data_IF_421934645507
#
_entry.id   IF_421934645507
#
_cell.length_a   1.000
_cell.length_b   1.000
_cell.length_c   1.000
_cell.angle_alpha   90.00
_cell.angle_beta   90.00
_cell.angle_gamma   90.00
#
_symmetry.space_group_name_H-M   'P 1'
#
loop_
_entity.id
_entity.type
_entity.pdbx_description
1 polymer ?
#
# COMPACT_ATOMS: atom_id res chain seq x y z
N UNK A 1 33.58 -6.44 -6.61
CA UNK A 1 32.43 -5.82 -7.23
C UNK A 1 32.36 -4.69 -7.14
N UNK A 2 31.61 -4.23 -8.49
CA UNK A 2 31.39 -2.85 -8.55
C UNK A 2 30.65 -2.25 -7.69
N UNK A 3 31.32 -1.21 -7.01
CA UNK A 3 30.44 0.01 -6.54
C UNK A 3 29.04 0.43 -7.50
N UNK A 4 29.35 0.13 -9.09
CA UNK A 4 27.74 0.11 -9.28
C UNK A 4 26.73 -0.14 -8.87
N UNK A 5 27.59 -1.46 -8.74
CA UNK A 5 26.47 -3.19 -8.50
C UNK A 5 25.84 -2.78 -7.40
N UNK A 6 26.71 -1.79 -6.12
CA UNK A 6 26.49 -1.90 -4.81
C UNK A 6 25.24 -0.93 -5.09
N UNK A 7 25.40 0.29 -5.57
CA UNK A 7 24.46 1.57 -5.31
C UNK A 7 23.13 1.11 -5.92
N UNK A 8 23.10 0.16 -7.43
CA UNK A 8 21.80 -0.33 -8.12
C UNK A 8 20.85 -1.72 -7.18
N UNK A 9 21.95 -2.17 -6.12
CA UNK A 9 21.44 -3.05 -5.18
C UNK A 9 20.77 -2.15 -4.33
N UNK A 10 21.19 -1.67 -3.36
CA UNK A 10 20.75 -0.36 -2.55
C UNK A 10 19.78 0.26 -2.74
N UNK A 11 19.85 0.86 -4.44
CA UNK A 11 18.35 1.58 -4.43
C UNK A 11 17.00 0.76 -4.72
N UNK A 12 17.35 -0.70 -5.25
CA UNK A 12 16.54 -1.21 -5.77
C UNK A 12 16.09 -1.96 -4.13
N UNK A 13 16.65 -2.17 -3.16
CA UNK A 13 16.17 -2.59 -1.63
C UNK A 13 15.17 -0.97 -1.00
N UNK A 14 15.87 -0.28 -1.19
CA UNK A 14 15.09 1.18 -1.13
C UNK A 14 13.88 1.26 -1.68
N UNK A 15 13.94 1.22 -3.03
CA UNK A 15 12.47 1.06 -3.84
C UNK A 15 11.51 0.14 -3.00
N UNK A 16 12.04 -1.62 -3.02
CA UNK A 16 11.43 -2.49 -2.66
C UNK A 16 10.28 -2.00 -1.18
N UNK A 17 11.31 -1.68 -0.32
CA UNK A 17 11.14 -0.95 1.11
C UNK A 17 10.04 -0.02 1.37
N UNK A 18 10.42 0.75 0.30
CA UNK A 18 9.61 2.05 0.50
C UNK A 18 7.85 1.81 -0.10
N UNK A 19 7.67 0.75 -0.58
CA UNK A 19 6.12 0.49 -0.57
C UNK A 19 5.52 -0.56 -0.05
N UNK A 20 6.17 -1.33 1.10
CA UNK A 20 5.54 -2.05 1.77
C UNK A 20 4.68 -1.22 3.04
N UNK A 21 3.52 -0.77 2.24
CA UNK A 21 2.51 -0.75 3.23
C UNK A 21 2.18 -1.37 4.56
N UNK A 22 2.36 -1.44 5.52
CA UNK A 22 2.25 -2.38 6.99
C UNK A 22 0.83 -2.09 6.87
N UNK A 23 0.09 -3.80 6.77
CA UNK A 23 -1.01 -4.43 6.85
C UNK A 23 -1.22 -4.04 8.76
N UNK A 24 -1.88 -3.17 9.45
CA UNK A 24 -2.08 -3.63 10.53
C UNK A 24 -3.35 -4.94 10.68
N UNK A 25 -2.97 -5.81 11.44
CA UNK A 25 -4.52 -6.64 12.21
C UNK A 25 -4.76 -6.51 13.57
N UNK A 26 -6.62 -6.78 13.42
CA UNK A 26 -6.90 -7.12 14.62
C UNK A 26 -7.90 -7.74 14.61
N UNK A 27 -8.00 -8.27 16.00
CA UNK A 27 -9.21 -9.18 16.34
C UNK A 27 -11.03 -8.54 15.87
N UNK A 28 -11.78 -9.06 15.97
CA UNK A 28 -13.04 -8.76 16.09
C UNK A 28 -13.24 -8.33 17.43
N UNK A 29 -14.02 -6.89 17.86
CA UNK A 29 -14.36 -6.91 19.37
C UNK A 29 -13.04 -6.02 19.80
N UNK A 30 -12.02 -6.34 19.29
CA UNK A 30 -10.78 -5.18 19.70
C UNK A 30 -11.01 -3.66 19.56
N UNK A 31 -9.86 -2.52 20.72
CA UNK A 31 -9.85 -1.61 20.54
C UNK A 31 -8.78 -1.25 19.50
N UNK A 32 -8.84 -0.79 18.53
CA UNK A 32 -7.75 -0.56 17.39
C UNK A 32 -7.53 0.82 17.74
N UNK A 33 -6.09 0.96 17.85
CA UNK A 33 -5.21 2.31 17.22
C UNK A 33 -4.73 2.50 15.91
N UNK A 34 -4.78 3.26 14.79
CA UNK A 34 -4.55 3.67 14.11
C UNK A 34 -3.64 5.00 14.22
N UNK A 35 -2.17 4.64 14.05
CA UNK A 35 -1.41 5.44 14.53
C UNK A 35 -1.55 6.81 13.16
N UNK A 36 -0.69 8.10 13.30
CA UNK A 36 -1.04 9.07 12.47
C UNK A 36 0.33 9.49 12.66
N UNK A 37 1.73 8.75 12.55
CA UNK A 37 3.02 8.70 12.28
C UNK A 37 3.98 8.88 11.59
N UNK A 38 4.97 10.00 10.86
CA UNK A 38 5.63 9.98 9.97
C UNK A 38 7.05 9.81 9.99
N UNK A 39 7.59 9.21 9.63
CA UNK A 39 8.79 8.56 10.01
C UNK A 39 10.15 10.13 10.09
N UNK A 40 10.32 9.86 11.43
CA UNK A 40 11.46 11.20 12.14
C UNK A 40 10.47 12.43 12.13
N UNK A 41 9.48 13.03 12.38
CA UNK A 41 8.86 13.87 12.22
C UNK A 41 7.70 13.49 13.28
N UNK A 42 7.59 14.34 14.78
CA UNK A 42 6.57 14.53 15.21
C UNK A 42 5.70 15.75 15.17
N UNK A 43 4.77 15.07 15.20
CA UNK A 43 3.13 15.68 14.75
C UNK A 43 3.04 17.25 16.01
N UNK A 44 3.44 16.75 16.87
CA UNK A 44 3.30 17.79 17.56
C UNK A 44 4.03 19.07 17.46
N UNK A 45 5.21 18.95 16.98
CA UNK A 45 6.24 19.93 16.59
C UNK A 45 5.87 20.52 14.96
N UNK A 46 5.31 20.22 14.65
CA UNK A 46 5.23 20.63 12.64
C UNK A 46 3.58 21.64 13.05
N UNK A 47 3.61 22.89 12.12
CA UNK A 47 3.18 23.58 12.35
C UNK A 47 2.23 23.24 11.31
N UNK A 48 0.65 23.13 11.57
CA UNK A 48 -0.34 22.33 10.91
C UNK A 48 -1.54 23.22 11.45
N UNK A 49 -2.54 23.32 10.35
CA UNK A 49 -3.92 23.92 10.77
C UNK A 49 -5.18 22.64 11.04
N UNK A 50 -5.02 21.47 10.76
CA UNK A 50 -5.93 20.68 11.48
C UNK A 50 -5.09 19.22 11.21
N UNK A 51 -5.58 18.44 11.74
CA UNK A 51 -5.55 16.47 11.16
C UNK A 51 -7.01 16.53 11.33
N UNK A 52 -7.38 15.49 10.28
CA UNK A 52 -8.65 14.64 9.64
C UNK A 52 -8.13 13.69 9.59
N UNK A 53 -9.18 12.46 9.77
CA UNK A 53 -9.09 10.87 9.22
C UNK A 53 -10.49 10.91 8.65
N UNK A 54 -9.84 10.02 7.38
CA UNK A 54 -10.80 9.68 6.33
C UNK A 54 -10.85 8.15 5.82
N UNK A 55 -11.84 6.90 5.78
CA UNK A 55 -12.03 5.87 5.29
C UNK A 55 -11.89 5.91 3.94
N UNK A 56 -11.13 5.51 3.04
CA UNK A 56 -10.98 5.21 1.78
C UNK A 56 -12.33 4.17 0.78
N UNK A 57 -12.77 4.91 0.31
CA UNK A 57 -13.19 3.75 -0.88
C UNK A 57 -13.05 3.08 -1.44
N UNK A 58 -13.39 2.30 -2.61
CA UNK A 58 -12.79 1.49 -3.86
C UNK A 58 -11.90 2.72 -4.92
N UNK A 59 -12.73 3.93 -4.81
CA UNK A 59 -12.50 4.73 -5.82
C UNK A 59 -11.53 6.15 -5.53
N UNK A 60 -10.81 5.51 -3.81
CA UNK A 60 -9.95 6.43 -3.46
C UNK A 60 -10.72 7.99 -2.99
N UNK A 61 -11.95 7.68 -3.25
CA UNK A 61 -12.95 8.71 -2.31
C UNK A 61 -12.71 8.76 -0.95
N UNK A 62 -12.85 9.67 -0.80
CA UNK A 62 -12.34 9.93 0.89
C UNK A 62 -13.73 10.39 2.08
N UNK A 63 -14.04 9.26 2.72
CA UNK A 63 -14.99 9.07 3.92
C UNK A 63 -14.63 10.09 4.98
N UNK A 64 -15.35 11.09 5.07
CA UNK A 64 -14.51 12.05 6.52
C UNK A 64 -15.53 11.42 7.91
N UNK A 65 -13.98 11.11 8.85
CA UNK A 65 -14.65 10.77 10.14
C UNK A 65 -14.65 11.16 11.20
N UNK A 66 -13.59 12.06 11.37
CA UNK A 66 -13.34 13.06 12.50
C UNK A 66 -11.92 14.08 11.94
N UNK A 67 -12.10 15.29 12.57
CA UNK A 67 -11.15 16.15 12.21
C UNK A 67 -11.31 17.36 13.68
N UNK A 68 -9.80 17.33 13.93
CA UNK A 68 -9.61 18.38 14.89
C UNK A 68 -8.20 19.59 14.17
N UNK A 69 -8.91 20.91 14.48
CA UNK A 69 -8.07 21.90 14.30
C UNK A 69 -6.80 22.01 15.75
N UNK A 70 -5.94 22.52 14.97
CA UNK A 70 -4.89 22.92 15.90
C UNK A 70 -5.22 23.79 17.04
N UNK A 71 -5.15 25.03 16.88
CA UNK A 71 -5.95 26.25 17.77
C UNK A 71 -7.29 25.82 18.59
N UNK A 72 -8.17 24.95 17.73
CA UNK A 72 -9.59 25.08 18.10
C UNK A 72 -9.50 23.43 18.68
N UNK A 73 -9.70 23.40 19.67
CA UNK A 73 -9.31 22.32 20.30
C UNK A 73 -10.60 21.17 20.26
N UNK A 74 -11.95 21.34 19.49
CA UNK A 74 -12.79 21.27 19.11
C UNK A 74 -12.83 20.17 18.16
N UNK A 75 -13.42 19.32 18.48
CA UNK A 75 -13.36 17.49 17.50
C UNK A 75 -14.10 17.72 17.02
N UNK A 76 -14.32 17.77 15.60
CA UNK A 76 -15.91 17.70 14.29
C UNK A 76 -15.88 16.38 14.04
N UNK A 77 -17.35 15.94 13.92
CA UNK A 77 -17.66 14.55 13.41
C UNK A 77 -18.14 14.74 12.06
N UNK A 78 -17.34 14.33 10.90
CA UNK A 78 -18.89 13.93 9.69
C UNK A 78 -19.70 12.86 9.91
N UNK A 79 -20.25 12.94 8.57
CA UNK A 79 -21.42 11.62 8.68
C UNK A 79 -21.37 10.29 8.67
N UNK A 80 -20.15 10.18 8.99
CA UNK A 80 -19.74 8.81 9.26
C UNK A 80 -20.03 7.82 10.32
N UNK A 81 -21.51 6.65 9.65
CA UNK A 81 -22.49 6.27 10.31
C UNK A 81 -21.59 4.77 10.96
N UNK A 82 -20.69 5.08 12.05
CA UNK A 82 -20.52 3.87 12.69
C UNK A 82 -20.43 3.94 14.48
N UNK A 83 -20.69 2.87 14.98
CA UNK A 83 -20.92 2.90 16.21
C UNK A 83 -20.49 1.51 16.82
N UNK A 84 -19.63 1.66 17.78
CA UNK A 84 -19.50 2.85 18.60
C UNK A 84 -18.47 3.96 17.72
N UNK A 85 -18.88 5.05 18.37
CA UNK A 85 -17.79 6.18 17.54
C UNK A 85 -16.29 6.14 17.38
N UNK A 86 -15.40 6.68 15.88
CA UNK A 86 -14.47 6.76 16.60
C UNK A 86 -13.74 7.73 17.14
N UNK A 87 -12.75 8.24 17.79
CA UNK A 87 -12.19 9.36 18.54
C UNK A 87 -10.85 9.44 17.67
N UNK A 88 -10.28 11.10 18.86
CA UNK A 88 -8.80 10.77 18.54
C UNK A 88 -8.36 10.41 19.48
N UNK A 89 -7.10 9.43 19.42
CA UNK A 89 -6.38 8.70 20.82
C UNK A 89 -5.22 9.95 20.81
N UNK A 90 -3.98 9.41 21.55
CA UNK A 90 -2.45 10.20 21.08
C UNK A 90 -1.84 10.37 20.26
N UNK A 91 -1.34 11.16 20.17
CA UNK A 91 -0.26 11.52 19.07
C UNK A 91 -1.33 11.76 17.72
N UNK A 92 -2.75 12.75 17.86
CA UNK A 92 -3.42 12.89 16.92
C UNK A 92 -3.51 11.02 15.83
N UNK A 93 -3.83 9.83 16.55
CA UNK A 93 -4.05 8.15 16.44
C UNK A 93 -5.61 8.77 16.01
N UNK A 94 -6.09 7.48 15.10
CA UNK A 94 -7.24 7.38 15.48
C UNK A 94 -7.54 5.82 16.60
N UNK A 95 -8.54 6.71 17.22
CA UNK A 95 -9.49 5.26 18.15
C UNK A 95 -10.02 4.65 17.65
N UNK A 96 -10.61 3.42 17.38
CA UNK A 96 -11.71 2.22 16.85
C UNK A 96 -12.24 1.45 17.80
N UNK A 97 -13.16 2.10 18.42
CA UNK A 97 -13.40 0.76 19.17
C UNK A 97 -14.36 -0.35 18.39
N UNK A 98 -13.97 -1.20 19.46
CA UNK A 98 -14.93 -2.45 19.11
C UNK A 98 -14.98 -2.58 17.56
N UNK A 99 -13.79 -3.05 16.99
CA UNK A 99 -13.98 -2.90 15.72
C UNK A 99 -14.29 -4.53 15.10
N UNK A 100 -15.40 -3.90 13.80
CA UNK A 100 -15.90 -5.27 13.19
C UNK A 100 -15.14 -5.65 11.82
N UNK A 101 -15.48 -6.88 10.54
CA UNK A 101 -14.62 -6.71 9.87
C UNK A 101 -14.79 -5.67 8.78
N UNK A 102 -16.13 -5.10 8.77
CA UNK A 102 -16.43 -3.69 8.06
C UNK A 102 -15.52 -2.65 8.23
N UNK A 103 -15.09 -2.58 9.17
CA UNK A 103 -13.73 -1.89 9.63
C UNK A 103 -12.85 -1.94 8.81
N UNK A 104 -12.14 -3.08 8.45
CA UNK A 104 -11.46 -3.85 7.36
C UNK A 104 -11.42 -2.55 6.61
N UNK A 105 -9.91 -2.20 6.00
CA UNK A 105 -10.08 -1.31 4.64
C UNK A 105 -8.68 -0.14 4.91
N UNK A 106 -8.82 0.75 3.96
CA UNK A 106 -7.83 1.71 3.92
C UNK A 106 -8.03 2.68 4.64
N UNK A 107 -7.41 3.47 5.41
CA UNK A 107 -7.48 4.90 6.32
C UNK A 107 -6.40 5.82 5.98
N UNK A 108 -6.90 6.87 6.06
CA UNK A 108 -5.61 7.88 5.44
C UNK A 108 -5.60 9.18 6.86
N UNK A 109 -4.67 9.66 7.34
CA UNK A 109 -4.76 10.57 8.67
C UNK A 109 -3.99 11.78 6.87
N UNK A 110 -5.10 13.07 7.30
CA UNK A 110 -4.40 14.51 6.52
C UNK A 110 -4.14 15.18 7.29
N UNK A 111 -3.12 15.55 7.45
CA UNK A 111 -2.19 16.92 8.45
C UNK A 111 -2.38 17.69 7.49
N UNK A 112 -3.28 18.97 7.42
CA UNK A 112 -3.71 20.27 6.95
C UNK A 112 -2.53 21.05 6.90
N UNK A 113 -1.62 21.18 6.42
CA UNK A 113 -0.44 22.40 6.66
C UNK A 113 -1.37 24.08 6.71
N UNK A 114 -0.38 24.86 6.87
CA UNK A 114 -1.22 25.84 6.68
C UNK A 114 -1.39 27.22 5.20
N UNK A 115 -1.21 27.83 5.05
CA UNK A 115 -1.64 28.37 3.76
C UNK A 115 -0.33 28.59 3.16
N UNK A 116 -0.02 28.30 2.24
CA UNK A 116 1.07 28.36 1.43
C UNK A 116 1.87 27.20 1.49
N UNK A 117 1.64 26.03 2.51
CA UNK A 117 2.33 24.70 2.73
C UNK A 117 1.62 23.86 2.31
N UNK A 118 2.68 22.09 1.62
CA UNK A 118 2.21 20.88 1.44
C UNK A 118 1.32 20.60 2.52
N UNK A 119 -0.21 20.09 2.43
CA UNK A 119 -0.53 18.83 3.44
C UNK A 119 0.10 17.65 3.25
N UNK A 120 0.14 16.86 4.39
CA UNK A 120 0.65 15.63 4.08
C UNK A 120 -0.42 14.59 4.29
N UNK A 121 -0.57 13.43 3.68
CA UNK A 121 -1.36 12.54 3.69
C UNK A 121 -0.56 10.72 4.06
N UNK A 122 -0.91 10.80 5.48
CA UNK A 122 -0.97 9.31 5.58
C UNK A 122 -1.73 7.93 5.49
N UNK A 123 -1.49 7.02 5.05
CA UNK A 123 -2.24 5.52 4.70
C UNK A 123 -1.72 4.31 5.37
N UNK A 124 -2.98 4.02 6.21
CA UNK A 124 -2.38 2.94 7.29
C UNK A 124 -3.98 1.77 6.77
N UNK A 125 -3.35 1.00 6.22
CA UNK A 125 -4.02 -0.39 5.92
C UNK A 125 -4.52 -1.42 7.35
N UNK A 126 -5.73 -1.36 7.55
CA UNK A 126 -6.67 -1.95 8.62
C UNK A 126 -6.94 -3.35 8.17
N UNK A 127 -6.93 -4.64 8.37
CA UNK A 127 -7.76 -5.80 8.63
C UNK A 127 -8.33 -6.24 9.46
N UNK A 128 -9.07 -6.72 9.63
CA UNK A 128 -10.32 -7.18 10.96
C UNK A 128 -10.40 -8.96 10.90
N UNK A 129 -9.62 -9.60 11.13
CA UNK A 129 -10.26 -10.97 11.32
C UNK A 129 -11.97 -11.24 11.97
N UNK A 130 -12.49 -12.69 11.11
CA UNK A 130 -13.59 -12.98 11.75
C UNK A 130 -13.99 -12.65 12.88
N UNK A 131 -15.28 -12.31 13.25
CA UNK A 131 -15.88 -12.64 14.20
C UNK A 131 -16.48 -14.24 14.87
N UNK A 132 -15.67 -14.76 15.58
CA UNK A 132 -16.01 -16.24 16.02
C UNK A 132 -16.63 -15.55 16.64
N UNK A 133 -18.42 -15.74 17.17
CA UNK A 133 -19.22 -16.12 17.92
C UNK A 133 -18.50 -17.76 18.41
N UNK A 134 -17.70 -17.64 20.05
CA UNK A 134 -17.64 -18.60 20.43
C UNK A 134 -19.37 -19.43 20.60
N UNK A 135 -19.63 -20.41 19.60
CA UNK A 135 -20.82 -21.42 20.17
C UNK A 135 -20.32 -22.06 21.52
N UNK A 136 -20.93 -21.68 22.18
CA UNK A 136 -20.69 -22.44 23.63
C UNK A 136 -20.34 -23.79 23.58
N UNK A 137 -19.25 -24.27 24.15
CA UNK A 137 -18.83 -24.91 24.20
C UNK A 137 -19.31 -26.27 24.98
N UNK A 138 -20.60 -26.17 24.85
CA UNK A 138 -21.97 -27.02 26.15
C UNK A 138 -22.79 -27.04 25.00
N UNK A 139 -22.79 -28.70 25.05
CA UNK A 139 -24.00 -29.54 24.18
C UNK A 139 -23.92 -29.59 22.88
N UNK A 140 -23.80 -30.61 22.24
CA UNK A 140 -24.24 -31.82 22.20
C UNK A 140 -22.70 -32.91 21.28
N UNK A 141 -21.95 -33.78 22.81
CA UNK A 141 -21.28 -34.31 21.79
C UNK A 141 -22.52 -35.91 21.61
N UNK A 142 -22.97 -36.30 21.07
CA UNK A 142 -23.49 -37.21 20.74
C UNK A 142 -24.48 -36.91 19.21
N UNK A 143 -24.04 -37.77 17.84
CA UNK A 143 -24.33 -38.15 16.92
C UNK A 143 -24.77 -36.84 15.81
N UNK A 144 -23.53 -37.13 14.74
CA UNK A 144 -23.71 -37.67 13.13
C UNK A 144 -22.24 -37.91 13.07
N UNK A 145 -21.73 -39.48 13.09
CA UNK A 145 -20.98 -39.75 11.86
C UNK A 145 -21.11 -39.22 10.73
N UNK A 146 -20.49 -39.24 9.66
CA UNK A 146 -20.16 -39.23 8.66
C UNK A 146 -20.36 -37.84 7.70
N UNK A 147 -19.55 -37.22 7.51
CA UNK A 147 -18.08 -37.78 6.57
C UNK A 147 -17.19 -36.39 6.38
N UNK A 148 -15.87 -36.41 6.80
CA UNK A 148 -14.95 -35.73 6.32
C UNK A 148 -14.46 -35.21 4.95
N UNK A 149 -15.18 -33.80 4.71
CA UNK A 149 -14.89 -33.12 3.57
C UNK A 149 -13.79 -31.99 4.44
N UNK A 150 -12.72 -32.45 3.98
CA UNK A 150 -11.55 -31.83 3.65
C UNK A 150 -11.95 -30.35 2.37
N UNK A 151 -12.83 -28.99 3.28
CA UNK A 151 -12.70 -27.71 2.41
C UNK A 151 -11.47 -27.25 2.17
N UNK A 152 -10.64 -27.68 1.52
CA UNK A 152 -9.59 -26.99 0.95
C UNK A 152 -9.47 -25.59 0.61
N UNK A 153 -8.90 -24.41 1.56
CA UNK A 153 -8.98 -23.46 1.60
C UNK A 153 -8.25 -22.94 0.43
N UNK A 154 -8.48 -23.00 -0.96
CA UNK A 154 -7.69 -22.38 -1.89
C UNK A 154 -7.59 -20.55 -1.63
N UNK A 155 -6.18 -20.44 -1.46
CA UNK A 155 -6.19 -19.03 -1.18
C UNK A 155 -5.49 -18.79 -3.01
N UNK A 156 -6.36 -17.99 -3.76
CA UNK A 156 -5.44 -17.31 -5.03
C UNK A 156 -5.29 -16.11 -4.51
N UNK A 157 -3.84 -16.14 -3.86
CA UNK A 157 -3.33 -15.00 -4.30
C UNK A 157 -2.76 -15.36 -5.74
N UNK A 158 -3.49 -14.14 -6.34
CA UNK A 158 -2.95 -13.80 -7.78
C UNK A 158 -1.80 -13.02 -7.85
N UNK A 159 -0.50 -13.69 -7.76
CA UNK A 159 0.52 -13.16 -7.91
C UNK A 159 0.61 -12.89 -8.76
N UNK A 160 1.25 -11.91 -9.79
CA UNK A 160 1.35 -10.93 -10.89
C UNK A 160 2.14 -11.63 -11.86
N UNK A 161 0.88 -12.00 -13.24
CA UNK A 161 1.50 -13.20 -13.48
C UNK A 161 3.33 -12.91 -14.06
N UNK A 162 4.88 -14.10 -13.62
CA UNK A 162 5.71 -14.04 -14.11
C UNK A 162 5.61 -13.74 -15.89
N UNK A 163 4.78 -14.19 -16.02
CA UNK A 163 4.63 -14.27 -18.05
C UNK A 163 5.14 -12.54 -18.29
N UNK A 164 4.27 -11.43 -17.33
CA UNK A 164 4.69 -10.17 -17.97
C UNK A 164 6.08 -9.63 -17.87
N UNK A 165 6.49 -10.34 -16.87
CA UNK A 165 8.16 -10.31 -16.81
C UNK A 165 8.70 -10.59 -17.89
N UNK A 166 9.08 -11.83 -18.15
CA UNK A 166 9.38 -12.64 -19.26
C UNK A 166 8.94 -11.90 -20.66
N UNK A 167 7.86 -11.21 -20.78
CA UNK A 167 7.64 -10.47 -22.09
C UNK A 167 8.68 -9.60 -22.21
N UNK A 168 8.44 -9.03 -21.07
CA UNK A 168 9.35 -7.35 -20.55
C UNK A 168 10.63 -7.72 -21.28
N UNK A 169 11.45 -8.70 -20.41
CA UNK A 169 13.11 -8.80 -20.48
C UNK A 169 13.25 -9.36 -21.96
N UNK A 170 12.25 -10.13 -22.90
CA UNK A 170 12.39 -11.03 -23.96
C UNK A 170 12.15 -9.96 -25.28
N UNK A 171 11.18 -8.63 -24.65
CA UNK A 171 11.39 -7.23 -25.51
C UNK A 171 12.41 -6.77 -25.61
N UNK A 172 12.94 -6.39 -24.53
CA UNK A 172 14.14 -5.82 -24.31
C UNK A 172 15.38 -6.11 -25.43
N UNK A 173 15.79 -7.59 -24.64
CA UNK A 173 16.60 -8.39 -25.80
C UNK A 173 16.71 -8.47 -26.99
N UNK A 174 15.51 -8.52 -27.58
CA UNK A 174 15.25 -8.50 -29.38
C UNK A 174 15.32 -6.75 -29.41
N UNK A 175 14.68 -6.30 -28.80
CA UNK A 175 15.52 -4.64 -29.07
C UNK A 175 16.40 -4.33 -29.26
N UNK A 176 17.68 -5.28 -28.49
CA UNK A 176 19.02 -4.91 -28.14
C UNK A 176 19.56 -5.75 -29.37
N UNK A 177 19.42 -6.63 -30.30
CA UNK A 177 19.45 -7.49 -31.49
C UNK A 177 19.45 -6.48 -32.58
N UNK A 178 18.21 -6.30 -32.40
CA UNK A 178 17.82 -5.29 -33.83
C UNK A 178 18.98 -4.32 -33.73
N UNK A 179 18.68 -3.25 -32.89
CA UNK A 179 19.80 -2.08 -33.26
C UNK A 179 21.35 -2.71 -32.98
N UNK A 180 21.98 -3.58 -32.26
CA UNK A 180 23.02 -3.93 -33.13
C UNK A 180 23.20 -4.41 -34.33
N UNK A 181 22.16 -4.95 -34.93
CA UNK A 181 22.02 -5.45 -36.76
C UNK A 181 22.01 -3.95 -37.51
N UNK A 182 21.40 -2.91 -37.04
CA UNK A 182 21.28 -2.03 -37.86
C UNK A 182 22.42 -1.31 -37.53
N UNK A 183 22.98 -0.96 -36.66
CA UNK A 183 24.33 -0.67 -36.60
C UNK A 183 25.62 -1.13 -36.83
N UNK A 184 25.55 -2.40 -37.35
CA UNK A 184 26.86 -2.99 -37.92
C UNK A 184 26.54 -3.02 -39.73
N UNK A 185 25.03 -2.95 -40.21
CA UNK A 185 24.92 -2.69 -41.60
C UNK A 185 25.18 -1.26 -41.94
N UNK A 186 25.13 -0.38 -40.99
CA UNK A 186 24.96 1.27 -41.35
C UNK A 186 26.97 1.28 -41.06
N UNK A 187 27.48 0.29 -40.62
CA UNK A 187 28.88 0.37 -40.65
C UNK A 187 29.67 -0.07 -42.02
N UNK A 188 28.81 -1.59 -41.98
CA UNK A 188 29.66 -2.11 -43.44
C UNK A 188 29.28 -1.31 -44.81
N UNK A 189 27.63 -0.24 -45.00
CA UNK A 189 27.56 0.87 -45.71
C UNK A 189 28.44 2.02 -45.78
N UNK A 190 28.95 2.10 -44.75
CA UNK A 190 30.01 3.23 -44.94
C UNK A 190 31.26 3.11 -45.59
N UNK A 191 31.57 1.42 -45.25
CA UNK A 191 32.73 1.06 -45.87
C UNK A 191 32.67 0.54 -46.87
N UNK A 192 31.79 0.42 -47.32
CA UNK A 192 31.60 0.02 -49.11
C UNK A 192 31.33 1.12 -49.62
N UNK A 193 30.95 2.53 -49.30
CA UNK A 193 30.99 3.63 -49.54
C UNK A 193 32.15 4.41 -49.95
N UNK A 194 32.94 4.32 -49.06
CA UNK A 194 34.20 4.52 -48.73
C UNK A 194 35.33 3.43 -49.84
N UNK A 195 35.18 2.37 -49.99
CA UNK A 195 35.87 1.69 -50.47
C UNK A 195 35.39 1.68 -52.17
N UNK A 196 34.43 2.39 -52.47
CA UNK A 196 34.29 2.61 -54.19
C UNK A 196 34.66 3.65 -54.20
N UNK A 197 35.02 5.17 -53.35
CA UNK A 197 35.03 6.34 -53.57
C UNK A 197 36.95 6.63 -53.75
N UNK A 198 37.41 5.18 -53.82
CA UNK A 198 39.23 5.02 -53.60
C UNK A 198 39.61 4.40 -54.61
N UNK A 199 38.31 3.60 -55.52
CA UNK A 199 38.57 3.42 -56.93
C UNK A 199 37.90 3.79 -58.64
N UNK A 200 37.81 5.35 -58.05
CA UNK A 200 37.75 6.51 -59.21
C UNK A 200 39.41 7.30 -58.97
#
# INVERSE_FOLDING_TARGET
>A
MSQKVLLIKLLLVHYATQNQQEMQTANCYEDVVLKCEYPGVDIDTVDYHFVAWYKLTNQKRKNGIIRKAKDDNTTKYYSYRRSPRPSFGEKHSLLLPRVTTEDSGTYECCIGANVGSQNQDLTVNLMVHACVTQADLTTMTTVLNTTQSEADCHKQVEDLPVMWSIIGYVAVGLSKIVLSLISIWVIEAVRMRSSRRWRH
#
